data_IF_272861413495
#
_entry.id   IF_272861413495
#
_cell.length_a   1.000
_cell.length_b   1.000
_cell.length_c   1.000
_cell.angle_alpha   90.00
_cell.angle_beta   90.00
_cell.angle_gamma   90.00
#
_symmetry.space_group_name_H-M   'P 1'
#
loop_
_entity.id
_entity.type
_entity.pdbx_description
1 polymer ?
#
# COMPACT_ATOMS: atom_id res chain seq x y z
N UNK A 1 -1.48 13.01 11.22
CA UNK A 1 -0.63 11.79 10.77
C UNK A 1 -0.63 10.81 12.59
N UNK A 2 0.00 11.90 13.53
CA UNK A 2 -0.65 11.46 15.03
C UNK A 2 -1.57 10.14 15.41
N UNK A 3 -2.75 10.13 14.87
CA UNK A 3 -3.67 8.76 14.96
C UNK A 3 -2.96 7.34 14.16
N UNK A 4 -2.54 7.91 13.31
CA UNK A 4 -1.24 6.59 12.44
C UNK A 4 -0.53 5.91 13.32
N UNK A 5 0.32 6.90 13.39
CA UNK A 5 1.29 6.34 14.62
C UNK A 5 1.01 5.56 15.67
N UNK A 6 0.14 5.89 16.71
CA UNK A 6 -0.85 5.56 17.50
C UNK A 6 -1.47 4.11 17.35
N UNK A 7 -2.29 3.93 16.26
CA UNK A 7 -2.61 2.99 15.67
C UNK A 7 -1.51 1.98 15.36
N UNK A 8 -0.30 2.28 14.67
CA UNK A 8 0.87 1.49 14.75
C UNK A 8 1.29 1.12 15.93
N UNK A 9 1.98 1.84 16.77
CA UNK A 9 2.20 1.29 18.24
C UNK A 9 1.32 0.26 19.00
N UNK A 10 -0.21 0.45 18.58
CA UNK A 10 -0.43 -0.04 19.35
C UNK A 10 -1.36 -1.76 18.65
N UNK A 11 -0.19 -1.81 17.51
CA UNK A 11 -0.61 -3.44 16.48
C UNK A 11 0.27 -3.49 16.59
N UNK A 12 2.01 -3.17 16.60
CA UNK A 12 2.88 -3.76 16.38
C UNK A 12 3.63 -3.84 17.72
N UNK A 13 4.52 -4.78 18.21
CA UNK A 13 4.99 -5.29 18.91
C UNK A 13 6.58 -4.99 18.41
N UNK A 14 7.67 -4.69 19.86
CA UNK A 14 9.04 -4.93 19.79
C UNK A 14 9.25 -5.92 19.39
N UNK A 15 10.31 -6.22 18.11
CA UNK A 15 11.07 -6.79 17.57
C UNK A 15 10.38 -7.60 16.35
N UNK A 16 9.26 -7.24 15.96
CA UNK A 16 8.23 -7.65 14.93
C UNK A 16 8.96 -7.50 13.58
N UNK A 17 8.91 -8.81 12.89
CA UNK A 17 9.26 -8.31 11.64
C UNK A 17 8.06 -8.05 10.37
N UNK A 18 8.11 -7.34 9.80
CA UNK A 18 6.99 -6.44 8.82
C UNK A 18 7.70 -6.30 7.38
N UNK A 19 6.34 -6.99 6.80
CA UNK A 19 6.42 -6.39 5.21
C UNK A 19 5.65 -5.57 4.88
N UNK A 20 6.41 -4.26 4.24
CA UNK A 20 5.67 -2.96 4.24
C UNK A 20 5.35 -3.26 2.09
N UNK A 21 4.07 -3.12 1.59
CA UNK A 21 3.84 -2.81 0.56
C UNK A 21 3.94 -1.56 0.30
N UNK A 22 4.90 -1.37 -0.78
CA UNK A 22 5.39 0.02 -1.69
C UNK A 22 5.46 0.25 -3.41
N UNK A 23 4.51 0.63 -3.37
CA UNK A 23 4.34 1.00 -5.10
C UNK A 23 5.18 1.94 -5.46
N UNK A 24 5.86 2.85 -4.43
CA UNK A 24 6.31 4.31 -4.80
C UNK A 24 5.30 5.42 -5.11
N UNK A 25 3.97 5.49 -5.20
CA UNK A 25 3.40 6.60 -4.98
C UNK A 25 3.31 6.68 -3.68
N UNK A 26 2.63 8.13 -3.34
CA UNK A 26 2.46 9.02 -2.33
C UNK A 26 1.72 8.05 -1.32
N UNK A 27 1.00 7.05 -0.97
CA UNK A 27 -0.14 6.42 -0.01
C UNK A 27 1.40 5.29 0.41
N UNK A 28 2.04 5.15 -0.62
CA UNK A 28 2.64 3.86 0.04
C UNK A 28 4.19 4.24 0.70
N UNK A 29 4.48 5.85 0.21
CA UNK A 29 5.55 6.19 0.76
C UNK A 29 5.39 6.75 1.89
N UNK A 30 4.10 7.33 2.11
CA UNK A 30 3.59 8.21 3.44
C UNK A 30 3.66 6.90 4.50
N UNK A 31 3.27 6.04 4.18
CA UNK A 31 2.71 4.43 5.04
C UNK A 31 4.43 4.04 5.55
N UNK A 32 5.53 4.09 4.82
CA UNK A 32 6.94 3.50 4.72
C UNK A 32 7.59 4.30 5.44
N UNK A 33 7.20 5.65 5.13
CA UNK A 33 8.43 6.83 6.18
C UNK A 33 7.28 6.89 7.60
N UNK A 34 6.18 6.60 7.90
CA UNK A 34 5.41 6.34 8.78
C UNK A 34 6.26 5.36 9.66
N UNK A 35 6.04 4.31 9.44
CA UNK A 35 6.61 2.82 10.12
C UNK A 35 8.27 2.90 10.13
N UNK A 36 8.86 3.61 9.20
CA UNK A 36 10.22 3.81 9.57
C UNK A 36 10.25 4.82 10.82
N UNK A 37 10.12 5.15 11.35
CA UNK A 37 10.37 6.37 12.25
C UNK A 37 9.87 5.38 13.57
N UNK A 38 9.16 4.40 13.78
CA UNK A 38 9.11 3.19 14.18
C UNK A 38 10.25 2.52 14.68
N UNK A 39 11.20 2.51 13.84
CA UNK A 39 11.98 1.19 13.07
C UNK A 39 12.68 1.01 14.96
N UNK A 40 13.44 2.34 15.16
CA UNK A 40 14.82 2.16 16.18
C UNK A 40 13.95 2.01 17.59
N UNK A 41 12.57 2.81 17.59
CA UNK A 41 11.91 2.75 19.17
C UNK A 41 11.37 1.00 19.15
N UNK A 42 11.00 1.08 18.30
CA UNK A 42 10.58 -0.42 18.35
C UNK A 42 11.30 -1.96 18.42
N UNK A 43 12.49 -1.90 17.34
CA UNK A 43 13.81 -2.52 17.03
C UNK A 43 12.85 -3.75 16.18
N UNK A 44 12.53 -3.02 15.21
CA UNK A 44 11.72 -3.20 13.90
C UNK A 44 12.32 -4.31 12.68
N UNK A 45 12.48 -5.02 12.55
CA UNK A 45 12.99 -5.40 11.17
C UNK A 45 11.53 -5.36 10.04
N UNK A 46 12.04 -4.52 8.84
CA UNK A 46 11.06 -4.04 7.75
C UNK A 46 11.87 -4.57 7.09
N UNK A 47 10.70 -5.12 5.80
CA UNK A 47 11.17 -5.38 4.22
C UNK A 47 9.95 -4.75 3.32
N UNK A 48 10.67 -4.01 2.67
CA UNK A 48 9.79 -3.01 2.07
C UNK A 48 9.69 -3.71 0.63
N UNK A 49 8.32 -3.87 0.27
CA UNK A 49 8.06 -5.21 -1.05
C UNK A 49 7.62 -4.56 -2.08
N UNK A 50 8.61 -4.05 -2.98
CA UNK A 50 8.05 -3.08 -4.37
C UNK A 50 7.60 -4.53 -5.10
N UNK A 51 6.71 -4.14 -5.97
CA UNK A 51 6.14 -4.84 -7.34
C UNK A 51 6.07 -3.65 -8.27
N UNK A 52 7.32 -4.22 -9.09
CA UNK A 52 7.51 -3.65 -10.79
C UNK A 52 6.88 -3.90 -11.38
N UNK A 53 5.83 -3.43 -12.16
CA UNK A 53 4.83 -4.07 -12.96
C UNK A 53 5.06 -4.10 -14.58
N UNK A 54 6.53 -2.95 -15.22
CA UNK A 54 7.10 -2.78 -16.27
C UNK A 54 5.99 -2.31 -17.00
N UNK A 55 4.91 -1.85 -16.91
CA UNK A 55 3.98 -1.32 -17.69
C UNK A 55 4.33 0.01 -18.63
N UNK A 56 5.49 0.52 -18.08
CA UNK A 56 6.05 2.06 -18.34
C UNK A 56 7.31 1.89 -17.95
N UNK A 57 8.49 3.21 -18.86
CA UNK A 57 9.84 3.36 -18.61
C UNK A 57 9.81 3.81 -17.14
N UNK A 58 9.37 4.65 -16.64
CA UNK A 58 9.26 4.95 -15.59
C UNK A 58 9.32 4.59 -14.14
N UNK A 59 8.75 3.06 -14.54
CA UNK A 59 8.20 2.00 -13.43
C UNK A 59 9.66 1.32 -13.05
N UNK A 60 11.18 1.48 -13.80
CA UNK A 60 11.79 1.34 -13.47
C UNK A 60 13.04 2.10 -12.21
N UNK A 61 12.49 3.70 -12.60
CA UNK A 61 12.99 4.75 -11.34
C UNK A 61 11.94 4.50 -10.19
N UNK A 62 11.04 4.39 -10.29
CA UNK A 62 9.79 4.11 -9.28
C UNK A 62 10.76 2.92 -8.01
N UNK A 63 10.91 2.34 -9.01
CA UNK A 63 11.90 1.10 -7.77
C UNK A 63 12.84 1.50 -7.58
N UNK A 64 13.79 2.23 -8.42
CA UNK A 64 15.09 3.02 -7.57
C UNK A 64 14.93 3.73 -6.80
N UNK A 65 13.82 4.64 -6.69
CA UNK A 65 13.39 5.58 -5.81
C UNK A 65 13.10 4.75 -4.55
N UNK A 66 12.32 4.23 -4.88
CA UNK A 66 11.92 3.12 -3.06
C UNK A 66 13.30 2.15 -2.57
N UNK A 67 14.05 1.72 -3.51
CA UNK A 67 15.11 1.38 -3.29
C UNK A 67 16.00 2.14 -2.62
N UNK A 68 16.55 3.41 -2.93
CA UNK A 68 17.14 4.24 -2.62
C UNK A 68 16.99 4.95 -1.15
N UNK A 69 15.59 4.82 -1.22
CA UNK A 69 14.97 5.38 0.72
C UNK A 69 14.90 3.88 1.35
N UNK A 70 14.88 2.88 1.25
CA UNK A 70 15.06 1.45 1.90
C UNK A 70 16.34 1.72 2.31
N UNK A 71 18.03 1.98 1.35
CA UNK A 71 18.81 2.00 1.66
C UNK A 71 19.71 2.41 2.54
N UNK A 72 18.96 4.10 2.60
CA UNK A 72 19.47 5.05 3.11
C UNK A 72 18.61 4.76 4.94
N UNK A 73 17.36 4.50 4.81
CA UNK A 73 17.36 3.84 6.03
C UNK A 73 17.47 2.48 6.78
N UNK A 74 18.53 2.21 6.14
CA UNK A 74 18.67 0.64 6.41
C UNK A 74 17.65 -0.47 6.40
N UNK A 75 16.73 -0.10 5.91
CA UNK A 75 15.79 -1.02 5.88
C UNK A 75 15.99 -2.42 4.33
N UNK A 76 15.34 -3.52 4.67
CA UNK A 76 15.41 -4.48 3.54
C UNK A 76 14.74 -4.50 2.25
N UNK A 77 15.02 -4.16 0.90
CA UNK A 77 14.32 -4.03 0.18
C UNK A 77 14.02 -5.23 -0.90
N UNK A 78 13.43 -5.98 -1.20
CA UNK A 78 12.54 -6.99 -1.80
C UNK A 78 11.79 -6.49 -3.29
N UNK A 79 12.22 -7.01 -4.37
CA UNK A 79 12.20 -6.50 -5.60
C UNK A 79 11.30 -7.62 -6.09
N UNK A 80 9.74 -7.82 -6.98
CA UNK A 80 9.53 -8.47 -7.93
C UNK A 80 8.89 -7.61 -9.34
N UNK A 81 9.72 -8.24 -10.40
CA UNK A 81 8.94 -7.46 -11.60
C UNK A 81 8.54 -8.21 -12.36
N UNK A 82 7.14 -7.73 -12.55
CA UNK A 82 6.10 -8.77 -13.26
C UNK A 82 6.22 -8.22 -14.70
N UNK A 83 6.69 -9.13 -15.82
CA UNK A 83 7.43 -8.66 -17.38
C UNK A 83 5.85 -9.51 -17.97
N UNK A 84 4.82 -9.89 -17.26
CA UNK A 84 3.33 -10.91 -17.91
C UNK A 84 2.55 -9.41 -18.56
N UNK A 85 2.53 -8.55 -17.99
CA UNK A 85 1.41 -7.43 -18.31
C UNK A 85 1.83 -7.58 -20.35
N UNK A 86 2.93 -7.35 -20.60
CA UNK A 86 2.91 -7.51 -22.14
C UNK A 86 1.87 -8.14 -22.90
N UNK A 87 1.45 -9.44 -22.56
CA UNK A 87 0.69 -10.02 -22.51
C UNK A 87 -0.94 -10.20 -22.38
N UNK A 88 -1.73 -9.35 -23.87
CA UNK A 88 -2.28 -9.05 -23.82
C UNK A 88 -3.82 -10.03 -22.97
N UNK A 89 -3.28 -11.05 -22.18
CA UNK A 89 -3.74 -12.04 -21.53
C UNK A 89 -3.75 -11.98 -19.85
N UNK A 90 -3.23 -11.10 -19.64
CA UNK A 90 -2.50 -11.14 -18.21
C UNK A 90 -3.49 -9.97 -17.23
N UNK A 91 -4.64 -9.91 -16.90
CA UNK A 91 -5.22 -9.43 -15.83
C UNK A 91 -4.97 -8.95 -14.66
N UNK A 92 -5.74 -7.69 -14.00
CA UNK A 92 -5.37 -7.27 -12.98
C UNK A 92 -5.78 -7.68 -11.65
N UNK A 93 -6.66 -9.46 -11.85
CA UNK A 93 -7.08 -9.84 -10.96
C UNK A 93 -5.97 -10.81 -10.62
N UNK A 94 -5.01 -11.25 -11.86
CA UNK A 94 -3.91 -11.92 -11.87
C UNK A 94 -2.53 -10.79 -11.52
N UNK A 95 -2.45 -9.97 -11.70
CA UNK A 95 -1.60 -9.12 -11.06
C UNK A 95 -1.45 -8.97 -9.19
N UNK A 96 -2.72 -8.56 -9.25
CA UNK A 96 -2.96 -8.78 -7.56
C UNK A 96 -3.02 -10.31 -7.24
N UNK A 97 -3.46 -11.15 -7.41
CA UNK A 97 -2.76 -13.02 -6.98
C UNK A 97 -1.24 -12.71 -7.12
N UNK A 98 -0.29 -12.73 -7.91
CA UNK A 98 1.02 -12.47 -7.96
C UNK A 98 1.70 -11.33 -6.44
N UNK A 99 1.19 -10.21 -6.79
CA UNK A 99 1.63 -9.23 -5.41
C UNK A 99 1.12 -10.51 -4.44
N UNK A 100 0.37 -10.44 -3.88
CA UNK A 100 0.25 -11.14 -2.92
C UNK A 100 0.41 -12.88 -2.54
N UNK A 101 1.09 -13.49 -3.71
CA UNK A 101 1.97 -14.82 -3.38
C UNK A 101 3.33 -14.46 -3.55
N UNK A 102 3.81 -13.13 -3.57
CA UNK A 102 4.99 -12.52 -3.51
C UNK A 102 5.09 -11.99 -2.04
N UNK A 103 3.80 -11.34 -1.32
CA UNK A 103 3.91 -10.78 -0.09
C UNK A 103 3.78 -12.00 1.14
N UNK A 104 3.34 -13.39 0.70
CA UNK A 104 3.38 -14.52 1.10
C UNK A 104 4.63 -15.26 0.90
N UNK A 105 5.56 -14.88 0.00
CA UNK A 105 6.81 -15.42 0.12
C UNK A 105 7.95 -14.94 1.12
N UNK A 106 7.56 -13.50 1.14
CA UNK A 106 8.44 -12.46 1.67
C UNK A 106 7.87 -12.49 3.27
N UNK A 107 6.48 -12.83 3.74
CA UNK A 107 6.19 -13.29 5.50
C UNK A 107 7.18 -14.60 5.49
N UNK A 108 7.02 -15.49 4.30
CA UNK A 108 7.39 -17.00 5.46
C UNK A 108 9.14 -16.73 5.11
N UNK A 109 9.77 -15.91 4.16
CA UNK A 109 11.41 -15.52 3.76
C UNK A 109 11.79 -15.07 5.28
N UNK A 110 11.01 -14.13 5.41
CA UNK A 110 11.49 -12.99 6.83
C UNK A 110 11.17 -13.24 8.13
N UNK A 111 10.49 -14.70 7.91
CA UNK A 111 9.25 -14.75 9.42
C UNK A 111 8.49 -13.48 9.94
N UNK A 112 8.14 -12.71 9.13
CA UNK A 112 7.27 -11.65 9.09
C UNK A 112 5.74 -12.17 9.89
N UNK A 113 5.31 -11.29 10.45
CA UNK A 113 4.08 -11.74 11.32
C UNK A 113 2.96 -10.48 10.65
N UNK A 114 3.36 -9.57 9.96
CA UNK A 114 2.92 -8.21 9.78
C UNK A 114 2.54 -7.73 8.27
N UNK A 115 1.66 -7.78 7.36
CA UNK A 115 1.64 -7.43 6.09
C UNK A 115 1.24 -5.76 6.23
N UNK A 116 1.78 -4.59 6.03
CA UNK A 116 1.36 -3.35 5.52
C UNK A 116 0.82 -2.84 4.38
N UNK A 117 -0.20 -2.19 4.04
CA UNK A 117 -1.07 -2.19 3.03
C UNK A 117 -1.52 -0.49 3.11
N UNK A 118 -1.06 0.44 2.36
CA UNK A 118 -1.49 1.60 1.83
C UNK A 118 -2.79 2.50 1.80
N UNK A 119 -3.78 1.03 1.86
CA UNK A 119 -5.56 1.96 1.25
C UNK A 119 -5.07 2.77 2.48
N UNK A 120 -5.89 4.24 1.59
CA UNK A 120 -6.34 5.28 2.49
C UNK A 120 -7.96 5.63 2.65
N UNK A 121 -8.44 6.81 3.70
CA UNK A 121 -10.09 6.96 3.64
C UNK A 121 -10.99 6.33 2.47
N UNK A 122 -10.32 7.36 1.44
CA UNK A 122 -10.92 7.70 -0.13
C UNK A 122 -11.30 6.20 -0.29
N UNK A 123 -10.21 5.29 -0.44
CA UNK A 123 -10.43 3.93 -0.90
C UNK A 123 -11.41 3.31 -0.77
N UNK A 124 -11.38 3.40 0.77
CA UNK A 124 -12.65 2.60 2.10
C UNK A 124 -14.08 3.45 1.18
N UNK A 125 -14.32 4.86 1.17
CA UNK A 125 -15.54 5.28 0.64
C UNK A 125 -15.89 4.86 -0.72
N UNK A 126 -15.03 4.43 -1.68
CA UNK A 126 -15.20 3.99 -2.91
C UNK A 126 -15.55 3.00 -2.86
N UNK A 127 -14.73 2.17 -2.09
CA UNK A 127 -15.74 0.71 -1.96
C UNK A 127 -17.11 0.18 -1.83
N UNK A 128 -16.99 0.97 -0.60
CA UNK A 128 -18.74 1.08 -0.17
C UNK A 128 -19.75 1.58 -1.37
N UNK A 129 -19.35 2.55 -1.75
CA UNK A 129 -20.01 3.20 -3.43
C UNK A 129 -20.34 1.65 -3.69
N UNK A 130 -18.96 1.66 -4.51
CA UNK A 130 -19.32 0.14 -5.06
C UNK A 130 -19.95 -0.79 -4.89
N UNK A 131 -20.10 -1.03 -3.59
CA UNK A 131 -20.58 -2.32 -3.17
C UNK A 131 -22.14 -1.91 -3.09
N UNK A 132 -22.60 -0.58 -2.52
CA UNK A 132 -23.42 -0.19 -2.66
C UNK A 132 -24.43 -0.07 -3.69
N UNK A 133 -23.56 0.44 -4.83
CA UNK A 133 -24.09 -0.30 -6.33
C UNK A 133 -24.42 -0.88 -7.35
N UNK A 134 -23.61 -1.83 -6.63
CA UNK A 134 -23.80 -3.55 -6.71
C UNK A 134 -24.77 -4.57 -6.36
N UNK A 135 -24.82 -3.91 -5.41
CA UNK A 135 -26.24 -4.49 -4.22
C UNK A 135 -25.27 -5.81 -3.87
N UNK A 136 -24.78 -5.60 -2.37
CA UNK A 136 -24.03 -6.42 -0.98
C UNK A 136 -25.18 -6.96 -0.23
N UNK A 137 -24.53 -7.74 0.47
CA UNK A 137 -25.00 -8.31 1.82
C UNK A 137 -24.34 -7.18 3.05
N UNK A 138 -24.92 -7.02 4.33
CA UNK A 138 -24.24 -6.45 5.21
C UNK A 138 -22.94 -6.40 5.32
N UNK A 139 -22.50 -8.00 5.78
CA UNK A 139 -20.71 -7.90 5.64
C UNK A 139 -19.90 -7.21 4.43
N UNK A 140 -20.40 -7.25 3.39
CA UNK A 140 -20.12 -6.51 2.17
C UNK A 140 -19.90 -4.87 2.41
N UNK A 141 -20.85 -4.00 2.81
CA UNK A 141 -20.59 -2.97 3.33
C UNK A 141 -19.61 -2.38 4.08
N UNK A 142 -19.46 -2.88 5.29
CA UNK A 142 -18.08 -2.98 6.01
C UNK A 142 -16.95 -2.35 5.18
N UNK A 143 -16.69 -2.44 4.03
CA UNK A 143 -15.92 -1.83 2.91
C UNK A 143 -14.55 -2.83 3.92
N UNK A 144 -13.43 -1.69 3.72
CA UNK A 144 -12.17 -2.55 4.06
C UNK A 144 -11.73 -2.13 5.48
N UNK A 145 -11.16 -3.33 5.95
CA UNK A 145 -11.02 -3.10 7.33
C UNK A 145 -9.63 -2.79 8.22
N UNK A 146 -9.74 -2.12 9.27
CA UNK A 146 -7.86 -1.67 9.22
C UNK A 146 -7.23 -2.62 9.36
N UNK A 147 -7.71 -3.92 10.04
CA UNK A 147 -6.95 -5.08 10.95
C UNK A 147 -7.54 -6.19 10.07
N UNK A 148 -6.90 -7.01 9.22
CA UNK A 148 -7.58 -8.16 8.77
C UNK A 148 -6.63 -9.44 9.19
N UNK A 149 -7.00 -10.58 10.11
CA UNK A 149 -6.20 -11.50 10.12
C UNK A 149 -6.25 -12.60 9.14
N UNK A 150 -5.46 -13.40 8.33
CA UNK A 150 -5.63 -14.62 7.74
C UNK A 150 -4.36 -15.81 8.65
N UNK A 151 -4.59 -17.07 8.17
CA UNK A 151 -4.40 -18.07 9.11
C UNK A 151 -2.52 -17.69 9.17
N UNK A 152 -2.38 -17.19 8.18
CA UNK A 152 -0.49 -16.71 8.46
C UNK A 152 0.06 -15.21 9.07
N UNK A 153 -0.91 -14.34 8.93
CA UNK A 153 -0.18 -13.09 9.75
C UNK A 153 -1.81 -12.45 9.34
N UNK A 154 -1.39 -10.75 10.09
CA UNK A 154 -2.00 -9.61 10.11
C UNK A 154 -1.74 -9.18 8.67
N UNK A 155 -3.06 -8.45 8.42
CA UNK A 155 -2.87 -7.28 7.51
C UNK A 155 -3.22 -5.70 8.29
N UNK A 156 -2.61 -4.80 7.88
CA UNK A 156 -2.81 -3.60 8.53
C UNK A 156 -2.94 -2.42 7.67
N UNK A 157 -4.16 -1.71 7.88
CA UNK A 157 -4.04 -0.55 6.96
C UNK A 157 -4.33 0.81 7.59
N UNK A 158 -3.13 1.24 7.73
CA UNK A 158 -3.06 2.15 9.21
C UNK A 158 -3.56 3.85 8.55
N UNK A 159 -3.98 3.93 7.13
CA UNK A 159 -4.05 4.87 6.48
C UNK A 159 -5.68 5.21 6.42
N UNK A 160 -6.46 4.31 6.68
CA UNK A 160 -7.59 3.92 6.30
C UNK A 160 -8.34 5.20 7.52
N UNK A 161 -8.17 6.05 8.59
CA UNK A 161 -8.07 7.17 9.09
C UNK A 161 -7.58 8.00 8.80
N UNK A 162 -7.21 8.37 7.46
CA UNK A 162 -6.95 9.62 6.95
C UNK A 162 -7.03 9.75 5.71
N UNK A 163 -7.50 11.07 5.06
CA UNK A 163 -7.90 11.25 3.70
C UNK A 163 -6.01 11.34 2.54
N UNK A 164 -6.59 11.30 1.41
CA UNK A 164 -5.45 12.04 0.31
C UNK A 164 -4.93 12.76 0.46
N UNK A 165 -5.64 14.02 0.94
CA UNK A 165 -4.85 14.97 0.89
C UNK A 165 -3.82 15.32 2.24
N UNK A 166 -4.73 14.80 3.55
CA UNK A 166 -3.38 14.43 4.61
C UNK A 166 -1.98 13.80 4.62
N UNK A 167 -2.17 12.76 3.44
CA UNK A 167 -0.94 12.00 2.78
C UNK A 167 -0.36 13.18 2.21
N UNK A 168 -0.50 13.63 1.08
CA UNK A 168 0.16 14.69 0.72
C UNK A 168 0.66 15.63 1.38
N UNK A 169 0.42 16.21 2.08
CA UNK A 169 0.25 17.54 3.07
C UNK A 169 1.64 16.89 3.56
N UNK A 170 1.19 15.60 4.09
CA UNK A 170 2.32 15.01 5.19
C UNK A 170 3.43 14.88 4.31
N UNK A 171 3.73 14.33 3.16
CA UNK A 171 4.43 14.12 2.46
C UNK A 171 5.41 15.43 2.14
N UNK A 172 4.93 16.55 1.19
CA UNK A 172 5.63 17.88 1.45
C UNK A 172 6.05 18.58 2.42
N UNK A 173 5.37 18.54 3.55
CA UNK A 173 5.70 18.81 5.02
C UNK A 173 7.26 17.99 5.57
N UNK A 174 7.71 16.86 4.82
CA UNK A 174 8.55 15.95 5.42
C UNK A 174 9.44 15.65 4.18
N UNK A 175 9.62 16.57 3.16
CA UNK A 175 10.09 16.61 1.77
C UNK A 175 10.40 15.16 1.23
N UNK A 176 9.31 14.30 1.77
CA UNK A 176 9.58 12.67 1.14
C UNK A 176 8.94 12.81 -0.37
N UNK A 177 10.52 12.16 -0.81
CA UNK A 177 9.87 12.17 -2.87
C UNK A 177 9.05 10.75 -2.84
N UNK A 178 7.83 10.88 -3.82
CA UNK A 178 6.98 9.71 -4.48
C UNK A 178 6.68 10.11 -5.74
N UNK A 179 6.36 9.31 -6.47
CA UNK A 179 6.16 9.05 -7.54
C UNK A 179 4.76 9.30 -8.43
N UNK A 180 4.06 10.09 -8.99
CA UNK A 180 3.23 10.33 -9.88
C UNK A 180 2.37 9.94 -11.42
N UNK A 181 1.80 8.67 -10.46
CA UNK A 181 1.40 7.93 -11.88
C UNK A 181 0.07 9.27 -12.22
N UNK A 182 0.70 9.18 -13.46
CA UNK A 182 -0.57 9.73 -14.64
C UNK A 182 -1.69 9.32 -15.02
N UNK A 183 -1.71 7.75 -15.14
CA UNK A 183 -2.54 6.57 -15.32
C UNK A 183 -3.98 6.50 -14.47
N UNK A 184 -3.92 7.38 -13.29
CA UNK A 184 -4.78 7.47 -12.26
C UNK A 184 -5.85 8.70 -12.83
N UNK A 185 -5.72 9.43 -13.97
CA UNK A 185 -6.97 10.25 -14.63
C UNK A 185 -7.51 9.37 -15.88
N UNK A 186 -7.32 8.24 -16.08
CA UNK A 186 -8.10 7.68 -17.30
C UNK A 186 -9.39 7.05 -16.60
N UNK A 187 -10.38 7.77 -16.53
CA UNK A 187 -12.16 7.40 -17.05
C UNK A 187 -12.27 6.37 -16.73
N UNK A 188 -11.92 5.42 -17.59
CA UNK A 188 -11.83 3.21 -18.21
C UNK A 188 -12.43 2.84 -16.91
N UNK A 189 -11.68 3.19 -15.72
CA UNK A 189 -11.72 2.08 -14.75
C UNK A 189 -12.65 2.78 -13.73
N UNK A 190 -14.26 1.69 -13.18
CA UNK A 190 -14.85 2.04 -12.81
C UNK A 190 -14.78 2.26 -11.30
N UNK A 191 -13.08 2.53 -10.54
CA UNK A 191 -13.08 2.93 -9.86
C UNK A 191 -12.74 4.78 -9.64
N UNK A 192 -11.96 4.95 -10.96
CA UNK A 192 -11.72 6.33 -11.49
C UNK A 192 -12.90 7.27 -11.20
N UNK A 193 -13.58 6.76 -11.93
CA UNK A 193 -15.03 7.43 -12.10
C UNK A 193 -15.80 7.97 -10.89
N UNK A 194 -15.95 6.53 -9.88
CA UNK A 194 -16.33 7.12 -8.23
C UNK A 194 -15.38 8.46 -7.95
N UNK A 195 -14.10 8.14 -8.03
CA UNK A 195 -12.77 9.21 -7.84
C UNK A 195 -13.55 10.53 -7.86
N UNK A 196 -13.93 10.26 -9.14
CA UNK A 196 -13.72 12.00 -9.85
C UNK A 196 -15.34 12.40 -10.30
N UNK A 197 -16.12 12.01 -10.34
CA UNK A 197 -17.11 12.48 -10.74
C UNK A 197 -18.04 11.92 -9.16
N UNK A 198 -17.79 11.54 -8.37
CA UNK A 198 -19.34 10.95 -7.38
C UNK A 198 -18.38 11.83 -5.77
N UNK A 199 -17.28 11.61 -5.64
CA UNK A 199 -16.73 11.85 -4.39
C UNK A 199 -16.26 13.45 -4.60
N UNK A 200 -15.97 14.37 -5.47
CA UNK A 200 -16.54 15.45 -4.98
C UNK A 200 -17.42 16.47 -4.86
N UNK A 201 -18.85 15.66 -4.49
CA UNK A 201 -19.87 15.99 -4.39
C UNK A 201 -20.35 15.65 -2.42
#
# INVERSE_FOLDING_TARGET
MKKVIEFLRNNIKEKDSLVVACSGGPDSMCLLDLVTKLKDELNLTIIVAHVNHKLRIESDEEAKMVEEFAKEHNLVFELMELNEYLNNTFTESDGRKKRYDFFNLLIKKYNANTLLTAHHGDDLIETILMRLTRGSNLSGYIGIKEVSINDKYKILRPLLMVTKEDIIEYLESNNIIYAIDNTNKEMEHTRNRYRHVILPF
#
